data_IF_192495720530
#
_entry.id   IF_192495720530
#
_cell.length_a   1.000
_cell.length_b   1.000
_cell.length_c   1.000
_cell.angle_alpha   90.00
_cell.angle_beta   90.00
_cell.angle_gamma   90.00
#
_symmetry.space_group_name_H-M   'P 1'
#
loop_
_entity.id
_entity.type
_entity.pdbx_description
1 polymer ?
#
# COMPACT_ATOMS: atom_id res chain seq x y z
N UNK A 1 -5.44 5.13 8.58
CA UNK A 1 -4.64 3.86 8.14
C UNK A 1 -3.20 4.68 8.29
N UNK A 2 -1.95 4.59 9.00
CA UNK A 2 -0.90 4.57 9.61
C UNK A 2 0.11 3.74 8.80
N UNK A 3 1.04 4.32 7.53
CA UNK A 3 2.17 3.65 6.81
C UNK A 3 3.10 4.59 7.48
N UNK A 4 4.27 4.19 8.63
CA UNK A 4 5.50 4.59 8.44
C UNK A 4 6.46 3.79 7.55
N UNK A 5 7.52 4.59 6.43
CA UNK A 5 8.27 4.06 5.83
C UNK A 5 9.60 4.34 6.42
N UNK A 6 10.77 3.75 6.07
CA UNK A 6 12.31 3.68 6.56
C UNK A 6 12.99 3.86 5.06
N UNK A 7 13.94 4.24 4.52
CA UNK A 7 15.16 4.39 3.79
C UNK A 7 16.31 3.67 4.32
N UNK A 8 17.23 3.41 3.56
CA UNK A 8 18.90 3.06 4.12
C UNK A 8 19.44 4.01 4.60
N UNK A 9 18.96 5.22 4.30
CA UNK A 9 19.49 6.00 4.93
C UNK A 9 19.13 6.61 6.50
N UNK A 10 18.72 6.07 6.47
CA UNK A 10 16.95 5.92 7.69
C UNK A 10 16.46 6.89 7.90
N UNK A 11 16.04 7.79 6.89
CA UNK A 11 15.40 8.75 6.36
C UNK A 11 13.78 8.25 6.70
N UNK A 12 13.11 8.80 7.75
CA UNK A 12 11.43 7.88 7.32
C UNK A 12 10.72 9.41 7.15
N UNK A 13 9.35 8.68 6.24
CA UNK A 13 8.47 9.48 6.35
C UNK A 13 6.97 8.71 6.15
N UNK A 14 5.98 9.24 6.61
CA UNK A 14 4.77 8.69 6.64
C UNK A 14 3.52 8.88 5.84
N UNK A 15 2.84 8.23 5.83
CA UNK A 15 1.31 8.33 5.03
C UNK A 15 0.27 7.92 5.76
N UNK A 16 -0.64 9.20 6.02
CA UNK A 16 -1.93 8.42 6.43
C UNK A 16 -3.07 9.09 6.20
N UNK A 17 -4.03 8.00 6.04
CA UNK A 17 -5.64 7.65 5.54
C UNK A 17 -6.64 8.33 6.76
N UNK A 18 -7.14 8.94 6.74
CA UNK A 18 -8.04 9.61 7.35
C UNK A 18 -9.39 8.72 7.99
N UNK A 19 -9.49 7.88 7.18
CA UNK A 19 -10.63 6.28 6.99
C UNK A 19 -9.75 5.24 6.56
N UNK A 20 -10.35 3.78 6.45
CA UNK A 20 -9.75 2.55 5.56
C UNK A 20 -10.88 1.43 6.55
N UNK A 21 -11.07 1.44 5.37
CA UNK A 21 -11.76 -0.38 5.37
C UNK A 21 -11.80 -1.04 4.42
N UNK A 22 -11.37 -2.39 4.35
CA UNK A 22 -11.23 -3.31 3.15
C UNK A 22 -12.99 -4.24 3.31
N UNK A 23 -13.15 -4.74 2.13
CA UNK A 23 -14.72 -6.02 2.10
C UNK A 23 -14.04 -7.03 2.91
N UNK A 24 -14.80 -8.35 2.64
CA UNK A 24 -14.81 -9.36 3.28
C UNK A 24 -14.11 -10.32 1.72
N UNK A 25 -14.04 -11.39 1.71
CA UNK A 25 -13.44 -12.32 0.50
C UNK A 25 -14.57 -12.77 -0.56
N UNK A 26 -15.38 -12.66 -0.06
CA UNK A 26 -17.16 -12.73 -0.98
C UNK A 26 -16.47 -11.28 -2.47
N UNK A 27 -15.97 -10.18 -1.88
CA UNK A 27 -15.72 -9.26 -2.76
C UNK A 27 -13.85 -9.47 -2.47
N UNK A 28 -13.25 -9.89 -2.71
CA UNK A 28 -11.61 -10.32 -2.71
C UNK A 28 -11.21 -9.03 -2.00
N UNK A 29 -11.80 -8.97 -0.83
CA UNK A 29 -10.85 -7.54 0.27
C UNK A 29 -10.44 -6.56 -0.83
N UNK A 30 -11.42 -6.26 -1.21
CA UNK A 30 -11.24 -4.94 -2.09
C UNK A 30 -11.32 -3.20 -1.27
N UNK A 31 -10.12 -2.72 -1.14
CA UNK A 31 -9.94 -1.47 -0.51
C UNK A 31 -11.28 -0.62 -0.61
N UNK A 32 -12.47 -0.92 -0.14
CA UNK A 32 -13.50 -0.33 -0.22
C UNK A 32 -13.29 1.19 0.17
N UNK A 33 -12.87 1.34 1.32
CA UNK A 33 -12.95 3.33 1.92
C UNK A 33 -11.47 3.58 1.95
N UNK A 34 -10.64 4.42 1.55
CA UNK A 34 -9.49 4.92 1.52
C UNK A 34 -10.25 6.38 1.70
N UNK A 35 -9.36 7.45 2.65
CA UNK A 35 -10.25 8.26 3.33
C UNK A 35 -9.13 9.51 3.15
N UNK A 36 -8.87 10.72 3.35
CA UNK A 36 -8.16 12.09 2.87
C UNK A 36 -6.54 11.41 3.35
N UNK A 37 -5.67 11.60 2.36
CA UNK A 37 -4.03 11.47 2.46
C UNK A 37 -3.87 12.66 3.44
N UNK A 38 -2.61 12.34 4.21
CA UNK A 38 -1.93 13.25 4.82
C UNK A 38 -0.68 12.90 4.89
N UNK A 39 0.88 13.63 5.32
CA UNK A 39 1.70 13.09 5.77
C UNK A 39 2.81 13.60 4.46
N UNK A 40 3.94 12.83 5.11
CA UNK A 40 4.99 13.29 3.86
C UNK A 40 5.61 12.58 3.06
N UNK A 41 5.28 11.33 2.71
CA UNK A 41 5.82 10.54 1.92
C UNK A 41 5.31 10.50 0.53
N UNK A 42 4.30 11.42 0.29
CA UNK A 42 3.05 11.58 -0.84
C UNK A 42 2.22 10.16 -1.37
N UNK A 43 1.49 10.83 -2.00
CA UNK A 43 0.27 9.75 -1.89
C UNK A 43 0.19 8.66 -3.30
N UNK A 44 0.87 7.70 -2.99
CA UNK A 44 1.01 6.31 -3.22
C UNK A 44 -0.20 5.36 -3.39
N UNK A 45 -1.34 5.49 -2.58
CA UNK A 45 -2.81 4.53 -2.35
C UNK A 45 -3.90 5.28 -3.76
N UNK A 46 -4.15 6.32 -3.16
CA UNK A 46 -5.65 6.97 -3.78
C UNK A 46 -5.77 6.67 -4.93
N UNK A 47 -4.44 7.29 -6.21
CA UNK A 47 -4.84 7.17 -7.58
C UNK A 47 -5.59 5.40 -8.01
N UNK A 48 -3.98 4.79 -7.55
CA UNK A 48 -4.53 3.59 -7.81
C UNK A 48 -5.17 2.38 -7.34
N UNK A 49 -5.06 2.61 -6.05
CA UNK A 49 -5.54 1.40 -5.12
C UNK A 49 -6.92 1.07 -4.32
N UNK A 50 -7.40 2.24 -4.55
CA UNK A 50 -8.77 2.80 -3.86
C UNK A 50 -9.86 1.89 -5.05
N UNK A 51 -10.52 1.15 -4.34
CA UNK A 51 -11.67 0.35 -4.90
C UNK A 51 -11.05 -1.29 -5.38
N UNK A 52 -9.46 -1.44 -5.35
CA UNK A 52 -8.74 -1.84 -6.06
C UNK A 52 -9.01 -3.26 -4.96
N UNK A 53 -9.88 -4.61 -5.78
CA UNK A 53 -9.16 -5.88 -5.26
C UNK A 53 -7.83 -6.53 -4.81
N UNK A 54 -7.80 -7.31 -3.41
CA UNK A 54 -6.75 -7.96 -3.26
C UNK A 54 -6.15 -8.93 -4.06
N UNK A 55 -4.96 -9.13 -4.78
CA UNK A 55 -4.69 -10.17 -5.68
C UNK A 55 -3.48 -10.94 -4.85
N UNK A 56 -3.27 -11.80 -5.15
CA UNK A 56 -1.59 -12.61 -5.03
C UNK A 56 -1.78 -13.20 -6.66
N UNK A 57 -0.25 -14.08 -6.36
CA UNK A 57 0.19 -14.84 -8.22
C UNK A 57 -0.99 -16.03 -8.44
N UNK A 58 -1.51 -16.75 -6.89
CA UNK A 58 -2.72 -18.06 -7.30
C UNK A 58 -3.65 -17.16 -8.07
N UNK A 59 -4.13 -15.69 -7.71
CA UNK A 59 -5.23 -15.27 -8.11
C UNK A 59 -5.68 -13.87 -8.11
N UNK A 60 -5.42 -13.81 -9.54
CA UNK A 60 -5.87 -12.19 -10.34
C UNK A 60 -6.87 -11.62 -9.95
N UNK A 61 -7.17 -10.84 -9.17
CA UNK A 61 -8.17 -9.83 -8.94
C UNK A 61 -7.93 -8.49 -9.52
N UNK A 62 -7.28 -8.32 -10.08
CA UNK A 62 -6.90 -7.05 -10.85
C UNK A 62 -7.51 -6.74 -12.04
N UNK A 63 -8.30 -7.35 -12.40
CA UNK A 63 -8.84 -7.17 -13.70
C UNK A 63 -8.69 -6.51 -14.75
N UNK A 64 -7.16 -6.49 -15.35
CA UNK A 64 -6.08 -6.15 -16.11
C UNK A 64 -6.12 -7.27 -17.34
N UNK A 65 -5.52 -7.48 -18.24
CA UNK A 65 -5.16 -8.46 -19.10
C UNK A 65 -3.91 -9.46 -19.12
N UNK A 66 -3.28 -9.07 -17.72
CA UNK A 66 -2.25 -9.56 -17.30
C UNK A 66 -1.93 -10.03 -15.08
N UNK A 67 -1.35 -10.00 -14.99
CA UNK A 67 -0.98 -10.64 -13.76
C UNK A 67 -0.28 -9.55 -12.72
N UNK A 68 -1.03 -8.92 -12.12
CA UNK A 68 -0.23 -7.55 -11.64
C UNK A 68 0.91 -8.56 -10.34
N UNK A 69 0.15 -9.54 -9.44
CA UNK A 69 0.70 -10.16 -8.35
C UNK A 69 1.97 -11.05 -9.09
N UNK A 70 1.86 -11.71 -10.24
CA UNK A 70 2.91 -12.49 -10.77
C UNK A 70 4.42 -11.49 -11.03
N UNK A 71 4.09 -10.23 -11.68
CA UNK A 71 4.90 -9.19 -11.97
C UNK A 71 5.26 -8.92 -10.86
N UNK A 72 4.71 -8.38 -10.27
CA UNK A 72 4.92 -7.16 -9.10
C UNK A 72 5.78 -7.80 -7.98
N UNK A 73 5.81 -9.50 -8.05
CA UNK A 73 6.10 -10.74 -6.38
C UNK A 73 5.46 -10.37 -5.18
N UNK A 74 4.48 -9.93 -5.17
CA UNK A 74 3.60 -9.27 -4.15
C UNK A 74 2.16 -9.39 -4.31
N UNK A 75 1.34 -9.74 -2.82
CA UNK A 75 -0.01 -9.90 -2.94
C UNK A 75 -0.45 -8.16 -2.26
N UNK A 76 -1.37 -7.85 -3.06
CA UNK A 76 -1.82 -6.29 -2.86
C UNK A 76 -2.97 -5.92 -3.53
N UNK A 77 -3.35 -5.27 -3.60
CA UNK A 77 -4.36 -3.88 -4.02
C UNK A 77 -3.79 -3.64 -5.13
N UNK A 78 -3.55 -4.66 -6.38
CA UNK A 78 -3.63 -3.67 -7.64
C UNK A 78 -4.58 -3.09 -8.22
N UNK A 79 -4.35 -1.82 -8.81
CA UNK A 79 -5.58 -1.20 -9.63
C UNK A 79 -5.80 -1.92 -11.01
N UNK A 80 -6.77 -1.22 -11.29
CA UNK A 80 -7.30 -1.55 -12.85
C UNK A 80 -6.57 -1.00 -14.36
N UNK A 81 -6.00 0.42 -14.25
CA UNK A 81 -5.47 1.68 -14.91
C UNK A 81 -3.87 1.44 -14.84
N UNK A 82 -3.80 1.16 -13.47
CA UNK A 82 -2.05 1.33 -13.51
C UNK A 82 -1.68 -0.21 -12.50
N UNK A 83 -0.77 -0.93 -12.32
CA UNK A 83 -0.92 -2.19 -11.91
C UNK A 83 -0.60 -1.53 -10.15
N UNK A 84 0.10 -0.50 -10.00
CA UNK A 84 0.72 0.05 -8.70
C UNK A 84 1.66 1.26 -8.41
N UNK A 85 1.21 2.37 -7.51
CA UNK A 85 2.09 3.25 -7.17
C UNK A 85 2.80 3.10 -5.67
N UNK A 86 2.42 1.77 -5.05
CA UNK A 86 2.91 1.05 -3.79
C UNK A 86 3.05 -0.02 -3.94
N UNK A 87 4.09 -1.02 -3.23
CA UNK A 87 3.92 -2.18 -3.38
C UNK A 87 4.50 -2.76 -2.18
N UNK A 88 4.03 -2.01 -0.95
CA UNK A 88 4.54 -2.43 0.40
C UNK A 88 4.89 -4.10 0.70
N UNK A 89 4.00 -5.16 -0.30
CA UNK A 89 4.36 -6.83 -0.33
C UNK A 89 5.24 -7.42 -1.42
N UNK A 90 6.23 -6.35 -2.20
CA UNK A 90 7.06 -6.80 -2.64
C UNK A 90 7.95 -7.19 -2.15
N UNK A 91 9.25 -7.44 -2.86
CA UNK A 91 10.51 -8.06 -2.78
C UNK A 91 11.49 -7.25 -2.19
N UNK A 92 12.15 -7.77 -0.48
CA UNK A 92 13.17 -6.85 0.15
C UNK A 92 14.28 -6.79 -0.99
N UNK A 93 14.52 -5.66 -1.41
CA UNK A 93 15.63 -5.43 -1.59
C UNK A 93 16.48 -4.30 -0.93
N UNK A 94 17.92 -4.48 -0.62
CA UNK A 94 18.60 -3.45 -0.35
C UNK A 94 19.10 -2.26 -0.86
N UNK A 95 17.84 -1.60 -0.87
CA UNK A 95 17.94 -0.18 -1.35
C UNK A 95 17.62 -0.14 -3.10
N UNK A 96 18.74 0.28 -4.10
CA UNK A 96 18.53 0.83 -5.34
C UNK A 96 18.26 -0.95 -5.85
N UNK A 97 17.52 -1.36 -6.96
CA UNK A 97 17.58 -2.47 -7.85
C UNK A 97 17.70 -2.37 -9.34
N UNK A 98 17.42 -3.13 -10.09
CA UNK A 98 17.60 -3.14 -11.43
C UNK A 98 16.20 -3.25 -11.94
N UNK A 99 15.74 -4.16 -11.45
CA UNK A 99 14.05 -5.21 -12.29
C UNK A 99 13.26 -3.54 -11.93
N UNK A 100 12.20 -3.39 -12.48
CA UNK A 100 11.22 -2.41 -12.57
C UNK A 100 10.42 -2.71 -11.62
N UNK A 101 9.85 -2.12 -10.24
CA UNK A 101 9.07 -1.80 -9.48
C UNK A 101 8.59 -3.27 -8.44
N UNK A 102 9.42 -4.38 -8.82
CA UNK A 102 9.47 -5.96 -8.17
C UNK A 102 9.25 -5.39 -6.41
N UNK A 103 9.86 -4.50 -5.91
CA UNK A 103 10.57 -3.94 -4.85
C UNK A 103 9.54 -3.78 -3.92
N UNK A 104 9.56 -3.41 -2.13
CA UNK A 104 8.90 -2.58 -1.60
C UNK A 104 8.92 -1.20 -1.61
N UNK A 105 8.08 -0.65 -2.79
CA UNK A 105 7.87 0.50 -3.72
C UNK A 105 7.09 1.25 -2.65
N UNK A 106 7.27 2.59 -2.84
CA UNK A 106 6.38 3.82 -2.61
C UNK A 106 6.87 4.70 -3.46
N UNK A 107 5.95 4.83 -4.90
CA UNK A 107 6.58 5.61 -5.78
C UNK A 107 6.72 6.82 -6.11
N UNK A 108 5.70 7.97 -4.57
CA UNK A 108 5.92 9.32 -5.08
C UNK A 108 7.16 9.64 -3.87
N UNK A 109 8.22 8.74 -2.94
CA UNK A 109 9.05 9.05 -2.40
C UNK A 109 10.58 8.61 -3.23
N UNK A 110 10.81 7.60 -3.46
CA UNK A 110 11.98 7.02 -3.99
C UNK A 110 11.76 6.43 -5.49
N UNK A 111 10.57 6.55 -6.04
CA UNK A 111 10.60 5.52 -7.13
C UNK A 111 10.40 4.10 -7.26
N UNK A 112 10.32 3.54 -8.63
CA UNK A 112 9.61 2.72 -8.72
C UNK A 112 11.41 1.18 -9.06
N UNK A 113 12.51 2.29 -8.89
CA UNK A 113 13.67 1.16 -8.72
C UNK A 113 14.60 1.35 -7.35
N UNK A 114 13.46 1.22 -5.82
CA UNK A 114 14.05 1.76 -4.50
C UNK A 114 12.89 0.80 -4.12
N UNK A 115 13.65 -0.02 -2.76
CA UNK A 115 13.04 -0.88 -2.31
C UNK A 115 13.34 -0.51 -0.53
N UNK A 116 12.00 -0.32 -0.09
CA UNK A 116 12.42 0.41 1.47
C UNK A 116 12.79 -0.55 2.23
N UNK A 117 13.67 -0.19 3.49
CA UNK A 117 14.27 -0.71 4.63
C UNK A 117 13.35 -1.40 5.44
N UNK A 118 12.37 -0.40 5.89
CA UNK A 118 11.38 -1.21 6.45
C UNK A 118 10.11 -0.19 6.38
N UNK A 119 9.04 -1.17 6.81
CA UNK A 119 7.69 -0.43 6.34
C UNK A 119 6.79 -1.19 7.88
N UNK A 120 5.92 -0.09 7.72
CA UNK A 120 4.94 -0.57 8.78
C UNK A 120 3.50 0.03 8.77
N UNK A 121 2.88 -0.97 8.51
CA UNK A 121 1.32 -0.38 8.38
C UNK A 121 0.56 -0.62 9.97
N UNK A 122 -0.65 0.33 10.31
CA UNK A 122 -1.19 0.25 11.36
C UNK A 122 -2.44 0.46 11.25
N UNK A 123 -3.60 0.33 11.77
CA UNK A 123 -4.71 1.02 11.55
C UNK A 123 -4.51 1.42 13.45
N UNK A 124 -5.40 2.33 13.65
CA UNK A 124 -6.53 2.88 14.85
C UNK A 124 -7.71 3.31 14.03
N UNK A 125 -8.98 3.04 15.53
CA UNK A 125 -10.01 3.60 15.52
C UNK A 125 -10.19 5.36 15.18
N UNK A 126 -11.17 5.83 14.27
CA UNK A 126 -10.82 7.16 14.65
C UNK A 126 -11.28 8.07 15.43
N UNK A 127 -12.58 7.08 16.40
CA UNK A 127 -13.06 7.56 17.34
C UNK A 127 -12.73 6.43 18.29
N UNK A 128 -11.55 6.42 18.94
CA UNK A 128 -11.56 5.16 19.73
C UNK A 128 -11.76 5.55 20.96
N UNK A 129 -12.68 4.96 21.41
CA UNK A 129 -13.47 5.01 22.90
C UNK A 129 -12.70 4.50 23.66
N UNK A 130 -12.55 4.53 25.18
CA UNK A 130 -11.73 3.60 26.14
C UNK A 130 -13.31 3.58 27.42
N UNK A 131 -14.27 3.17 27.16
CA UNK A 131 -15.57 2.95 28.16
C UNK A 131 -16.13 4.36 27.13
N UNK A 132 -17.03 4.84 28.12
CA UNK A 132 -17.91 5.92 27.55
C UNK A 132 -17.04 7.07 26.98
N UNK A 133 -15.92 7.32 27.03
CA UNK A 133 -15.00 8.54 27.01
C UNK A 133 -14.33 8.43 25.59
N UNK A 134 -14.48 9.24 24.53
CA UNK A 134 -13.35 9.69 23.49
C UNK A 134 -11.85 10.14 23.90
N UNK A 135 -10.89 9.09 23.24
CA UNK A 135 -9.59 9.21 23.40
C UNK A 135 -9.13 9.48 22.16
N UNK A 136 -8.66 10.70 21.86
CA UNK A 136 -7.99 11.27 20.11
C UNK A 136 -6.63 11.13 20.17
#
# INVERSE_FOLDING_TARGET
LWIELKDFDDVKKHAMYDSFAITDESQKYALNILGTYSGTAGDALTKVHDGAKFSTIDRNNSERGFDCAALYKGGWWYGKTDCHHSNLNGLYHNGSFDTYAEGIVWSNWRGYYYSMKYVHMAIRPKDLRIGNKLVN
#
